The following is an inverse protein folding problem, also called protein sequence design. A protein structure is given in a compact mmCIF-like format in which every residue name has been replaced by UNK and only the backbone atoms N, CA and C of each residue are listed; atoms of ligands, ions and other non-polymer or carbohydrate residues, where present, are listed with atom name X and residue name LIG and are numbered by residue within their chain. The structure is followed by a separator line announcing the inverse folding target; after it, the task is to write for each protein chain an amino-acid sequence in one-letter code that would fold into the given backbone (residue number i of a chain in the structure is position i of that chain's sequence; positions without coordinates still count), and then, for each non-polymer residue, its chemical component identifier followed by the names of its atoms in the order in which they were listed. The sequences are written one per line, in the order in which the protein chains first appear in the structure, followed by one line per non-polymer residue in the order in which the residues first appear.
data_IF_851303594383
#
_entry.id   IF_851303594383
#
_cell.length_a   1.000
_cell.length_b   1.000
_cell.length_c   1.000
_cell.angle_alpha   90.00
_cell.angle_beta   90.00
_cell.angle_gamma   90.00
#
_symmetry.space_group_name_H-M   'P 1'
#
loop_
_entity.id
_entity.type
_entity.pdbx_description
1 polymer ?
#
# COMPACT_ATOMS: atom_id res chain seq x y z
N UNK A 1 0.10 -20.92 13.40
CA UNK A 1 0.17 -20.41 12.73
C UNK A 1 -0.41 -19.50 12.66
N UNK A 2 -0.25 -18.08 12.64
CA UNK A 2 -0.75 -16.62 12.34
C UNK A 2 -2.31 -17.09 10.70
N UNK A 3 -3.37 -16.67 10.89
CA UNK A 3 -4.12 -16.59 9.85
C UNK A 3 -3.69 -15.81 9.06
N UNK A 4 -3.81 -15.99 7.61
CA UNK A 4 -3.20 -15.13 6.96
C UNK A 4 -4.42 -13.14 7.09
N UNK A 5 -5.39 -13.48 7.51
CA UNK A 5 -6.38 -12.69 7.91
C UNK A 5 -5.62 -11.28 8.70
N UNK A 6 -5.02 -11.89 9.69
CA UNK A 6 -4.36 -10.82 10.30
C UNK A 6 -2.89 -10.28 10.24
N UNK A 7 -2.63 -10.19 8.98
CA UNK A 7 -1.49 -9.95 8.39
C UNK A 7 -1.81 -8.66 7.52
N UNK A 8 -2.00 -7.19 7.74
CA UNK A 8 -1.46 -6.27 6.83
C UNK A 8 -0.36 -5.04 6.56
N UNK A 9 -0.15 -4.51 5.27
CA UNK A 9 0.58 -3.50 5.14
C UNK A 9 0.31 -2.21 5.29
N UNK A 10 0.87 -0.98 5.01
CA UNK A 10 0.52 0.07 5.34
C UNK A 10 1.75 0.94 4.74
N UNK A 11 1.56 2.63 4.69
CA UNK A 11 2.64 3.31 3.88
C UNK A 11 3.19 3.75 4.49
N UNK A 12 4.80 3.63 4.46
CA UNK A 12 5.67 3.97 5.64
C UNK A 12 5.75 4.79 6.03
N UNK A 13 5.49 5.61 7.18
CA UNK A 13 5.33 7.12 7.83
C UNK A 13 6.82 7.79 7.17
N UNK A 14 6.55 9.08 6.70
CA UNK A 14 7.59 9.70 6.08
C UNK A 14 8.84 9.54 5.08
N UNK A 15 8.57 8.02 4.65
CA UNK A 15 9.01 8.15 3.33
C UNK A 15 8.13 8.13 2.08
N UNK A 16 9.37 8.40 1.29
CA UNK A 16 8.81 8.78 0.10
C UNK A 16 8.40 7.86 -1.13
N UNK A 17 7.70 7.99 -2.18
CA UNK A 17 7.72 6.62 -3.35
C UNK A 17 9.07 7.55 -4.01
N UNK A 18 9.14 6.48 -4.96
CA UNK A 18 10.43 6.62 -5.68
C UNK A 18 10.24 5.91 -6.79
N UNK A 19 10.43 6.63 -8.21
CA UNK A 19 10.34 5.97 -9.82
C UNK A 19 12.00 5.70 -10.11
N UNK A 20 12.20 4.50 -10.53
CA UNK A 20 13.15 4.09 -11.42
C UNK A 20 13.54 4.89 -12.53
N UNK A 21 14.27 5.19 -13.08
CA UNK A 21 14.03 6.64 -14.41
C UNK A 21 14.17 5.88 -15.70
N UNK A 22 15.02 4.32 -14.97
CA UNK A 22 15.34 3.83 -16.51
C UNK A 22 14.29 2.74 -16.83
N UNK A 23 13.78 1.95 -15.61
CA UNK A 23 12.08 1.23 -16.21
C UNK A 23 10.85 1.82 -15.87
N UNK A 24 10.68 2.85 -15.20
CA UNK A 24 9.59 3.16 -14.97
C UNK A 24 9.46 2.84 -13.57
N UNK A 25 9.40 1.39 -13.17
CA UNK A 25 9.05 1.11 -12.24
C UNK A 25 8.62 1.94 -10.90
N UNK A 26 7.92 2.11 -9.92
CA UNK A 26 7.54 2.92 -8.88
C UNK A 26 7.51 2.05 -7.73
N UNK A 27 8.11 2.15 -6.46
CA UNK A 27 8.46 1.58 -5.34
C UNK A 27 7.48 2.52 -4.60
N UNK A 28 7.03 1.80 -3.79
CA UNK A 28 6.23 2.30 -2.78
C UNK A 28 6.65 1.80 -1.11
N UNK A 29 7.47 2.21 -0.54
CA UNK A 29 7.93 2.12 1.02
C UNK A 29 6.56 1.72 1.98
N UNK A 30 6.27 0.25 1.98
CA UNK A 30 5.35 0.02 3.29
C UNK A 30 6.21 -1.20 4.56
N UNK A 31 5.88 -0.65 5.49
CA UNK A 31 5.53 -1.32 6.74
C UNK A 31 4.69 -2.48 6.70
N UNK A 32 5.12 -3.23 6.89
CA UNK A 32 4.37 -5.49 7.53
C UNK A 32 4.04 -4.91 8.94
N UNK A 33 2.88 -5.49 9.40
CA UNK A 33 2.13 -5.75 10.16
C UNK A 33 1.63 -7.07 10.75
N UNK A 34 1.66 -7.71 11.43
CA UNK A 34 0.70 -8.67 12.18
C UNK A 34 -0.10 -8.16 13.12
N UNK A 35 -1.19 -7.74 13.09
CA UNK A 35 -2.16 -7.11 13.48
C UNK A 35 -1.19 -5.55 13.68
N UNK A 36 -1.32 -5.39 15.36
CA UNK A 36 -0.31 -4.27 15.38
C UNK A 36 0.57 -4.08 15.75
N UNK A 37 1.61 -5.44 15.40
CA UNK A 37 3.11 -5.56 15.87
C UNK A 37 3.44 -5.34 14.39
N UNK A 38 4.48 -4.58 14.40
CA UNK A 38 5.30 -4.29 13.13
C UNK A 38 6.64 -5.73 13.12
N UNK A 39 6.67 -5.93 11.25
CA UNK A 39 7.03 -7.23 11.46
C UNK A 39 8.38 -7.11 9.98
N UNK A 40 8.65 -6.13 9.88
CA UNK A 40 9.27 -5.19 8.68
C UNK A 40 9.17 -4.51 7.12
N UNK A 41 9.57 -4.14 6.63
CA UNK A 41 9.82 -3.23 5.73
C UNK A 41 9.67 -3.96 4.70
N UNK A 42 8.86 -3.54 3.62
CA UNK A 42 9.09 -3.92 2.16
C UNK A 42 8.83 -2.97 1.43
N UNK A 43 9.08 -3.26 0.21
CA UNK A 43 8.71 -1.72 -1.06
C UNK A 43 7.58 -2.94 -1.90
N UNK A 44 6.74 -2.09 -2.15
CA UNK A 44 5.14 -2.54 -3.13
C UNK A 44 5.73 -1.95 -4.31
N UNK A 45 6.68 -2.95 -5.22
CA UNK A 45 7.20 -2.98 -6.78
C UNK A 45 5.77 -2.87 -7.55
N UNK A 46 5.62 -1.83 -8.59
CA UNK A 46 4.98 -1.95 -9.56
C UNK A 46 5.29 -1.47 -11.00
N UNK A 47 4.94 -1.53 -12.04
CA UNK A 47 5.31 -1.06 -13.37
C UNK A 47 4.73 0.34 -12.72
N UNK A 48 5.18 1.30 -13.77
CA UNK A 48 4.71 2.40 -14.25
C UNK A 48 2.49 2.45 -14.49
N UNK A 49 2.46 1.83 -15.39
CA UNK A 49 0.60 1.72 -15.33
C UNK A 49 0.29 1.06 -14.65
N UNK A 50 0.44 0.07 -13.68
CA UNK A 50 -0.07 -0.36 -12.53
C UNK A 50 0.00 0.56 -11.71
N UNK A 51 0.66 1.33 -11.29
CA UNK A 51 0.70 2.62 -10.52
C UNK A 51 -0.01 3.73 -10.55
N UNK A 52 -0.30 4.02 -12.11
CA UNK A 52 -1.43 5.17 -12.64
C UNK A 52 -2.81 4.41 -12.44
N UNK A 53 -2.90 3.25 -12.46
CA UNK A 53 -3.76 2.44 -12.76
C UNK A 53 -4.47 2.68 -11.01
N UNK A 54 -3.74 1.90 -10.33
CA UNK A 54 -4.34 1.71 -9.03
C UNK A 54 -4.09 3.74 -8.41
N UNK A 55 -3.35 4.15 -8.69
CA UNK A 55 -3.59 5.95 -8.21
C UNK A 55 -5.13 6.42 -8.71
N UNK A 56 -5.48 6.34 -10.07
CA UNK A 56 -6.66 6.10 -10.58
C UNK A 56 -8.09 5.65 -9.92
N UNK A 57 -8.15 4.21 -9.78
CA UNK A 57 -8.96 3.66 -8.29
C UNK A 57 -9.15 4.39 -7.53
N UNK A 58 -7.88 4.62 -6.49
CA UNK A 58 -7.88 5.40 -5.43
C UNK A 58 -8.57 6.12 -5.02
N UNK A 59 -8.54 7.06 -6.64
CA UNK A 59 -8.73 8.83 -6.60
C UNK A 59 -10.15 8.73 -6.83
N UNK A 60 -11.05 7.60 -7.71
CA UNK A 60 -12.23 7.56 -7.51
C UNK A 60 -13.16 6.90 -5.95
N UNK A 61 -11.89 6.13 -5.42
CA UNK A 61 -12.41 6.04 -3.87
C UNK A 61 -12.98 6.83 -3.10
N UNK A 62 -11.53 7.65 -3.16
CA UNK A 62 -11.81 8.79 -2.13
C UNK A 62 -12.47 10.36 -2.50
N UNK A 63 -12.71 10.68 -4.03
CA UNK A 63 -13.71 11.67 -4.41
C UNK A 63 -14.65 11.22 -4.62
N UNK A 64 -15.28 10.13 -4.30
CA UNK A 64 -17.06 9.81 -4.29
C UNK A 64 -17.49 9.22 -2.68
N UNK A 65 -16.70 9.07 -1.70
CA UNK A 65 -17.53 8.40 -0.40
C UNK A 65 -16.14 8.72 0.83
N UNK A 66 -17.17 9.03 1.63
CA UNK A 66 -16.45 8.11 2.98
C UNK A 66 -15.98 6.87 2.83
N UNK A 67 -14.99 6.60 2.69
CA UNK A 67 -14.46 5.47 3.24
C UNK A 67 -14.55 4.82 4.61
N UNK A 68 -15.66 4.01 4.47
CA UNK A 68 -15.88 3.28 6.52
C UNK A 68 -15.23 2.33 6.40
N UNK A 69 -14.48 2.07 7.18
CA UNK A 69 -13.80 1.36 7.32
C UNK A 69 -14.64 0.19 8.68
N UNK A 70 -15.68 -0.10 8.32
CA UNK A 70 -16.36 -0.74 9.61
C UNK A 70 -16.31 -2.59 9.26
N UNK A 71 -15.50 -3.22 10.46
CA UNK A 71 -15.65 -4.58 10.33
C UNK A 71 -14.51 -5.36 9.49
N UNK A 72 -13.47 -4.88 10.05
CA UNK A 72 -12.50 -6.94 10.43
C UNK A 72 -12.64 -7.26 12.14
N UNK A 73 -14.04 -7.97 12.14
CA UNK A 73 -13.60 -8.53 13.38
C UNK A 73 -13.18 -9.53 13.68
#
# INVERSE_FOLDING_TARGET
MASVTQWHASPRRGASMTTDSGTGEVRVPLSLFHLDQYQGDVDLVLSRTEAEELQGFLSLLIAGRPVSVAAAR
#
